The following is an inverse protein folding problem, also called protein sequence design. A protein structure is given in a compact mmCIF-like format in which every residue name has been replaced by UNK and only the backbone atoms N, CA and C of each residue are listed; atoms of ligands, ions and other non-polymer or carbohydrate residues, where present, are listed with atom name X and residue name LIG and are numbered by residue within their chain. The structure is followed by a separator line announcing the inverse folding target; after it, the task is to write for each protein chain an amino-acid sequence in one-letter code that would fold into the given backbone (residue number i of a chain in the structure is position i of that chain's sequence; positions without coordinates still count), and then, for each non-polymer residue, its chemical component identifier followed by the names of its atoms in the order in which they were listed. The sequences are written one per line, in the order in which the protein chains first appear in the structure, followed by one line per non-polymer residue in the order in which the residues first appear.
data_IF_612952537148
#
_entry.id   IF_612952537148
#
_cell.length_a   1.000
_cell.length_b   1.000
_cell.length_c   1.000
_cell.angle_alpha   90.00
_cell.angle_beta   90.00
_cell.angle_gamma   90.00
#
_symmetry.space_group_name_H-M   'P 1'
#
loop_
_entity.id
_entity.type
_entity.pdbx_description
1 polymer ?
#
# COMPACT_ATOMS: atom_id res chain seq x y z
N UNK A 1 12.37 5.82 -16.71
CA UNK A 1 11.68 6.67 -17.57
C UNK A 1 11.82 7.84 -17.96
N UNK A 2 11.85 8.87 -18.89
CA UNK A 2 12.18 9.93 -19.59
C UNK A 2 11.16 10.94 -19.20
N UNK A 3 12.21 11.79 -18.44
CA UNK A 3 11.29 13.23 -17.55
C UNK A 3 10.42 14.02 -18.79
N UNK A 4 10.98 13.76 -20.28
CA UNK A 4 10.19 14.26 -21.31
C UNK A 4 8.90 13.71 -21.59
N UNK A 5 8.37 12.04 -21.30
CA UNK A 5 7.58 11.30 -21.67
C UNK A 5 6.56 11.45 -20.93
N UNK A 6 7.21 11.60 -19.34
CA UNK A 6 6.02 11.91 -18.55
C UNK A 6 5.02 13.44 -18.41
N UNK A 7 6.28 14.45 -18.83
CA UNK A 7 5.43 15.86 -18.89
C UNK A 7 4.10 15.68 -19.87
N UNK A 8 4.76 14.65 -21.69
CA UNK A 8 3.85 14.60 -22.87
C UNK A 8 2.84 13.75 -22.23
N UNK A 9 2.39 12.72 -21.73
CA UNK A 9 1.90 12.38 -21.03
C UNK A 9 0.98 13.00 -20.06
N UNK A 10 1.09 13.86 -19.25
CA UNK A 10 0.53 14.38 -18.38
C UNK A 10 -0.02 15.25 -19.35
N UNK A 11 0.67 16.04 -19.76
CA UNK A 11 -0.54 17.05 -21.04
C UNK A 11 -1.55 16.64 -21.67
N UNK A 12 -1.51 15.76 -21.98
CA UNK A 12 -2.52 14.42 -22.57
C UNK A 12 -3.28 13.64 -22.16
N UNK A 13 -3.51 13.98 -20.85
CA UNK A 13 -4.52 13.32 -19.57
C UNK A 13 -5.93 13.72 -19.97
N UNK A 14 -6.81 12.63 -20.60
CA UNK A 14 -8.37 12.93 -19.81
C UNK A 14 -9.00 12.62 -19.04
N UNK A 15 -8.90 13.66 -17.68
CA UNK A 15 -9.53 13.27 -16.43
C UNK A 15 -10.97 12.47 -16.62
N UNK A 16 -11.86 13.28 -17.18
CA UNK A 16 -13.51 12.84 -17.45
C UNK A 16 -13.47 11.16 -17.83
N UNK A 17 -12.24 10.98 -18.82
CA UNK A 17 -12.55 9.64 -19.82
C UNK A 17 -11.43 8.89 -19.02
N UNK A 18 -10.43 9.18 -18.56
CA UNK A 18 -9.40 8.14 -17.58
C UNK A 18 -8.70 7.82 -18.43
N UNK A 19 -7.88 8.40 -19.58
CA UNK A 19 -6.94 7.94 -20.06
C UNK A 19 -5.83 9.09 -21.34
N UNK A 20 -5.01 8.89 -22.27
CA UNK A 20 -4.56 9.64 -23.13
C UNK A 20 -5.20 9.89 -24.29
N UNK A 21 -4.86 11.59 -24.79
CA UNK A 21 -5.54 11.52 -25.73
C UNK A 21 -3.92 11.97 -26.62
N UNK A 22 -3.90 11.17 -27.88
CA UNK A 22 -2.53 11.38 -28.49
C UNK A 22 -2.61 11.34 -30.17
N UNK A 23 -2.65 12.70 -30.58
CA UNK A 23 -2.75 12.20 -32.31
C UNK A 23 -4.45 12.02 -32.47
N UNK A 24 -5.46 12.46 -31.77
CA UNK A 24 -6.83 12.26 -31.81
C UNK A 24 -7.27 10.81 -31.64
N UNK A 25 -6.20 9.84 -31.09
CA UNK A 25 -7.08 8.64 -30.68
C UNK A 25 -6.84 8.39 -29.38
N UNK A 26 -7.93 8.32 -28.56
CA UNK A 26 -8.14 7.84 -26.90
C UNK A 26 -7.20 6.68 -26.99
N UNK A 27 -6.47 6.40 -25.76
CA UNK A 27 -6.08 5.37 -25.50
C UNK A 27 -6.10 5.65 -24.04
N UNK A 28 -7.00 4.70 -23.93
CA UNK A 28 -7.67 4.02 -22.04
C UNK A 28 -6.70 3.36 -21.77
N UNK A 29 -6.34 4.18 -20.20
CA UNK A 29 -5.44 3.92 -19.10
C UNK A 29 -6.54 3.14 -17.97
N UNK A 30 -6.48 1.98 -17.97
CA UNK A 30 -6.85 1.18 -17.15
C UNK A 30 -6.56 0.48 -15.95
N UNK A 31 -7.25 0.17 -15.02
CA UNK A 31 -6.36 -0.22 -13.68
C UNK A 31 -5.67 -1.56 -13.63
N UNK A 32 -5.96 -2.43 -14.42
CA UNK A 32 -5.05 -3.58 -15.34
C UNK A 32 -3.46 -2.26 -15.76
N UNK A 33 -3.45 -1.68 -16.55
CA UNK A 33 -1.86 -0.71 -16.94
C UNK A 33 -1.23 -0.24 -16.01
N UNK A 34 -1.63 0.39 -15.03
CA UNK A 34 -0.39 0.49 -13.22
C UNK A 34 -0.57 -0.69 -13.02
N UNK A 35 -1.53 -1.70 -12.57
CA UNK A 35 -0.86 -3.00 -12.36
C UNK A 35 0.02 -3.61 -13.37
N UNK A 36 -0.40 -3.90 -14.32
CA UNK A 36 1.21 -4.26 -15.07
C UNK A 36 1.81 -3.49 -14.80
N UNK A 37 2.24 -2.18 -15.13
CA UNK A 37 3.45 -1.83 -14.72
C UNK A 37 4.18 -1.61 -13.64
N UNK A 38 3.27 -2.06 -12.57
CA UNK A 38 3.96 -2.27 -10.68
C UNK A 38 4.12 -3.38 -11.06
N UNK A 39 4.07 -4.48 -11.52
CA UNK A 39 4.16 -6.19 -11.47
C UNK A 39 3.16 -6.93 -10.43
N UNK A 40 2.29 -5.74 -9.95
CA UNK A 40 1.22 -6.22 -8.76
C UNK A 40 0.15 -7.05 -9.99
N UNK A 41 -0.12 -8.00 -8.84
CA UNK A 41 -0.83 -9.55 -9.58
C UNK A 41 -2.96 -8.09 -9.49
N UNK A 42 -3.37 -8.79 -10.37
CA UNK A 42 -4.76 -7.95 -11.19
C UNK A 42 -5.71 -9.15 -9.95
N UNK A 43 -5.34 -11.03 -10.26
CA UNK A 43 -6.17 -11.66 -10.23
C UNK A 43 -6.05 -12.11 -8.53
N UNK A 44 -6.68 -12.08 -7.36
CA UNK A 44 -6.48 -12.85 -6.11
C UNK A 44 -7.25 -12.60 -4.88
N UNK A 45 -7.39 -13.05 -3.80
CA UNK A 45 -8.43 -12.55 -2.83
C UNK A 45 -8.34 -11.30 -2.96
N UNK A 46 -9.51 -10.95 -1.96
CA UNK A 46 -9.70 -9.55 -1.97
C UNK A 46 -9.20 -9.42 0.23
N UNK A 47 -7.92 -8.59 -0.31
CA UNK A 47 -7.50 -8.11 0.92
C UNK A 47 -8.32 -7.38 1.97
N UNK A 48 -8.59 -7.98 3.40
CA UNK A 48 -9.50 -7.32 4.28
C UNK A 48 -8.63 -6.63 5.55
N UNK A 49 -8.63 -5.34 4.73
CA UNK A 49 -7.87 -4.22 5.97
C UNK A 49 -8.45 -4.16 6.91
N UNK A 50 -9.49 -4.11 6.95
CA UNK A 50 -10.49 -3.62 8.55
C UNK A 50 -10.93 -5.19 9.02
N UNK A 51 -10.70 -5.22 10.37
CA UNK A 51 -10.91 -6.72 11.11
C UNK A 51 -11.06 -6.28 12.36
N UNK A 52 -11.64 -6.59 13.47
CA UNK A 52 -12.32 -6.34 14.40
C UNK A 52 -10.92 -6.94 15.67
N UNK A 53 -10.62 -7.56 15.45
CA UNK A 53 -9.17 -8.72 15.88
C UNK A 53 -8.93 -9.45 15.16
N UNK A 54 -7.53 -9.50 15.67
CA UNK A 54 -6.79 -10.93 14.87
C UNK A 54 -5.74 -11.09 16.11
N UNK A 55 -5.52 -12.39 16.73
CA UNK A 55 -4.49 -13.07 17.43
C UNK A 55 -3.47 -13.81 16.06
N UNK A 56 -2.46 -13.08 16.26
CA UNK A 56 -0.93 -13.81 15.10
C UNK A 56 0.02 -13.47 15.68
N UNK A 57 1.36 -13.75 15.39
CA UNK A 57 2.52 -13.59 15.74
C UNK A 57 2.84 -11.86 15.69
N UNK A 58 2.75 -11.21 14.61
CA UNK A 58 3.03 -10.06 14.59
C UNK A 58 2.05 -8.99 15.23
N UNK A 59 0.89 -9.55 15.49
CA UNK A 59 0.22 -8.74 16.17
C UNK A 59 0.63 -9.05 17.85
N UNK A 60 1.34 -10.16 18.68
CA UNK A 60 1.51 -10.52 19.71
C UNK A 60 3.09 -9.77 19.99
N UNK A 61 3.75 -9.07 19.17
CA UNK A 61 4.79 -8.11 19.56
C UNK A 61 4.61 -7.17 20.06
N UNK A 62 3.25 -6.42 20.10
CA UNK A 62 2.71 -5.62 21.13
C UNK A 62 2.22 -5.72 22.79
N UNK A 63 2.31 -5.52 23.20
CA UNK A 63 1.35 -5.45 24.66
C UNK A 63 -0.35 -4.72 24.56
N UNK A 64 0.14 -3.77 23.77
CA UNK A 64 -1.27 -3.07 23.54
C UNK A 64 -2.50 -3.26 22.89
N UNK A 65 -3.77 -3.68 22.67
CA UNK A 65 -4.65 -3.14 21.97
C UNK A 65 -5.32 -2.48 20.64
N UNK A 66 -4.72 -1.30 20.89
CA UNK A 66 -4.30 0.10 19.92
C UNK A 66 -3.77 0.21 19.65
N UNK A 67 -2.76 -0.60 18.85
CA UNK A 67 -1.43 -0.26 17.93
C UNK A 67 -1.21 1.15 17.23
N UNK A 68 -0.47 1.42 17.45
CA UNK A 68 -0.11 2.63 16.62
C UNK A 68 1.43 3.09 16.28
N UNK A 69 1.15 3.95 15.00
CA UNK A 69 3.12 3.77 14.20
C UNK A 69 3.86 4.00 15.43
N UNK A 70 3.59 4.92 16.36
CA UNK A 70 4.44 5.08 17.46
C UNK A 70 5.08 3.90 17.68
N UNK A 71 3.87 2.86 18.55
CA UNK A 71 4.17 1.63 18.93
C UNK A 71 5.09 0.65 18.06
N UNK A 72 4.86 0.74 16.83
CA UNK A 72 5.71 -0.16 16.09
C UNK A 72 7.19 0.76 15.83
N UNK A 73 7.38 1.97 15.52
CA UNK A 73 8.53 2.32 15.79
C UNK A 73 9.34 1.72 17.10
N UNK A 74 8.48 2.19 18.06
CA UNK A 74 9.44 1.51 19.52
C UNK A 74 9.94 0.10 19.18
N UNK A 75 8.77 -0.20 19.13
CA UNK A 75 9.50 -1.99 19.15
C UNK A 75 10.30 -2.39 18.01
N UNK A 76 10.19 -1.53 16.90
CA UNK A 76 11.20 -1.47 15.53
C UNK A 76 12.86 -1.53 16.24
N UNK A 77 12.50 -0.38 16.85
CA UNK A 77 13.91 0.33 17.75
C UNK A 77 14.47 -0.94 18.56
N UNK A 78 13.60 -1.48 19.86
CA UNK A 78 14.12 -2.72 19.94
C UNK A 78 14.62 -3.55 19.62
N UNK A 79 13.94 -4.22 18.65
CA UNK A 79 14.52 -5.69 18.11
C UNK A 79 15.62 -5.50 17.26
N UNK A 80 15.64 -4.10 16.39
CA UNK A 80 16.95 -3.77 15.54
C UNK A 80 18.45 -4.08 16.27
N UNK A 81 18.66 -4.14 17.40
CA UNK A 81 19.75 -4.55 17.79
C UNK A 81 20.07 -5.97 18.51
N UNK A 82 19.56 -6.96 17.98
CA UNK A 82 19.59 -8.11 18.60
C UNK A 82 18.30 -9.59 18.48
N UNK A 83 17.20 -8.83 17.85
CA UNK A 83 16.01 -9.86 17.47
C UNK A 83 16.39 -10.93 15.87
N UNK A 84 15.39 -11.49 15.93
CA UNK A 84 15.29 -12.36 14.74
C UNK A 84 14.89 -11.51 13.14
N UNK A 85 15.32 -11.31 12.53
CA UNK A 85 15.63 -10.68 11.09
C UNK A 85 14.10 -10.94 11.11
N UNK A 86 13.58 -11.47 10.66
CA UNK A 86 12.18 -11.98 10.83
C UNK A 86 11.13 -10.84 10.88
N UNK A 87 11.24 -11.05 12.37
CA UNK A 87 10.62 -9.97 13.00
C UNK A 87 10.91 -8.12 12.93
N UNK A 88 11.97 -8.17 12.74
CA UNK A 88 12.37 -6.85 12.44
C UNK A 88 11.80 -6.05 10.98
N UNK A 89 11.97 -7.52 10.07
CA UNK A 89 11.08 -7.33 8.61
C UNK A 89 10.00 -7.06 8.91
N UNK A 90 8.93 -7.55 9.73
CA UNK A 90 7.81 -7.40 9.89
C UNK A 90 7.24 -6.35 10.23
N UNK A 91 8.13 -5.68 11.16
CA UNK A 91 7.83 -4.33 12.48
C UNK A 91 7.89 -3.33 10.87
N UNK A 92 9.15 -3.29 10.11
CA UNK A 92 9.44 -2.27 9.39
C UNK A 92 8.18 -2.19 8.00
N UNK A 93 7.68 -3.55 7.63
CA UNK A 93 6.84 -3.44 6.43
C UNK A 93 5.70 -3.03 6.68
N UNK A 94 5.35 -3.38 8.40
CA UNK A 94 4.26 -2.88 8.93
C UNK A 94 3.94 -1.16 9.16
N UNK A 95 5.37 -0.99 9.20
CA UNK A 95 5.59 0.93 9.41
C UNK A 95 5.19 1.22 8.01
N UNK A 96 5.44 0.28 6.99
CA UNK A 96 5.90 1.24 5.77
C UNK A 96 4.19 1.28 5.23
N UNK A 97 3.63 -0.14 5.33
CA UNK A 97 2.29 -0.20 5.04
C UNK A 97 1.14 0.85 5.54
N UNK A 98 1.20 0.95 7.33
CA UNK A 98 1.01 2.03 8.31
C UNK A 98 0.88 3.54 7.15
N UNK A 99 2.00 4.00 7.18
CA UNK A 99 2.49 5.47 7.10
C UNK A 99 2.28 6.03 5.85
N UNK A 100 2.59 4.83 4.59
CA UNK A 100 2.27 5.40 3.15
C UNK A 100 1.09 4.91 2.59
N UNK A 101 0.92 3.36 2.73
CA UNK A 101 -0.59 2.79 1.95
C UNK A 101 -1.32 2.72 2.46
N UNK A 102 -1.86 3.36 4.27
CA UNK A 102 -2.70 2.93 5.16
C UNK A 102 -2.57 3.98 5.91
N UNK A 103 -2.48 5.61 5.67
CA UNK A 103 -2.34 6.09 6.45
C UNK A 103 -3.69 6.75 7.53
N UNK A 104 -3.84 6.38 8.56
CA UNK A 104 -4.84 6.51 9.22
C UNK A 104 -4.73 8.07 10.12
N UNK A 105 -5.90 8.96 9.98
CA UNK A 105 -5.44 9.91 10.71
C UNK A 105 -5.14 9.94 12.45
N UNK A 106 -5.60 9.06 13.05
CA UNK A 106 -5.36 8.76 14.66
C UNK A 106 -4.20 7.80 14.61
N UNK A 107 -3.29 7.63 13.42
CA UNK A 107 -2.22 6.57 13.63
C UNK A 107 -2.19 5.59 13.90
N UNK A 108 -3.27 4.89 14.06
CA UNK A 108 -3.81 3.42 14.19
C UNK A 108 -3.37 2.96 13.62
N UNK A 109 -2.98 1.93 13.91
CA UNK A 109 -2.43 0.59 12.53
C UNK A 109 -4.08 -0.26 12.52
N UNK A 110 -4.41 -0.88 11.35
CA UNK A 110 -5.05 -1.79 10.67
C UNK A 110 -4.58 -3.08 11.08
N UNK A 111 -5.57 -3.95 12.13
CA UNK A 111 -5.72 -5.16 12.60
C UNK A 111 -5.68 -6.07 11.48
N UNK A 112 -5.86 -5.60 10.25
CA UNK A 112 -5.71 -6.47 9.31
C UNK A 112 -4.54 -6.93 8.95
N UNK A 113 -3.42 -5.73 8.46
CA UNK A 113 -2.05 -5.45 8.52
C UNK A 113 -1.37 -6.86 9.07
N UNK A 114 -1.59 -7.09 10.41
CA UNK A 114 -0.66 -8.02 11.33
C UNK A 114 -0.90 -9.88 10.65
N UNK A 115 -2.05 -9.84 10.39
CA UNK A 115 -1.94 -11.10 9.69
C UNK A 115 -1.30 -11.32 8.30
N UNK A 116 -1.36 -10.26 7.71
CA UNK A 116 -0.84 -9.92 6.15
C UNK A 116 0.75 -10.17 6.86
N UNK A 117 1.06 -10.09 7.42
CA UNK A 117 2.93 -10.49 7.88
C UNK A 117 3.24 -11.60 8.51
N UNK A 118 2.20 -11.92 8.85
CA UNK A 118 2.63 -13.42 9.47
C UNK A 118 2.64 -14.55 8.27
N UNK A 119 1.83 -14.14 7.24
CA UNK A 119 1.51 -15.29 6.09
C UNK A 119 2.38 -14.65 4.76
N UNK A 120 4.03 -13.94 4.82
CA UNK A 120 4.22 -13.22 3.92
C UNK A 120 4.61 -14.03 2.26
N UNK A 121 4.32 -15.63 2.43
CA UNK A 121 4.56 -16.21 1.36
C UNK A 121 3.09 -15.95 0.56
N UNK A 122 2.00 -15.35 1.54
CA UNK A 122 0.58 -15.62 0.45
C UNK A 122 0.54 -14.03 0.45
N UNK A 123 0.98 -12.95 0.74
CA UNK A 123 1.44 -11.92 -0.09
C UNK A 123 0.92 -12.14 -1.74
N UNK A 124 1.17 -13.11 -2.32
CA UNK A 124 1.21 -13.21 -3.66
C UNK A 124 0.18 -13.63 -4.16
N UNK A 125 -0.87 -14.30 -3.25
CA UNK A 125 -2.52 -14.66 -3.51
C UNK A 125 -3.12 -13.22 -3.21
N UNK A 126 -2.92 -12.59 -2.93
CA UNK A 126 -3.70 -11.17 -2.64
C UNK A 126 -3.68 -10.18 -4.04
N UNK A 127 -4.72 -9.65 -4.47
CA UNK A 127 -5.01 -8.64 -5.44
C UNK A 127 -4.84 -7.26 -4.74
N UNK A 128 -3.55 -7.24 -4.95
CA UNK A 128 -2.83 -5.30 -4.55
C UNK A 128 -2.89 -4.50 -5.87
N UNK A 129 -3.73 -4.67 -7.22
CA UNK A 129 -3.91 -4.16 -7.82
C UNK A 129 -5.09 -3.07 -7.14
N UNK A 130 -6.31 -3.39 -7.15
CA UNK A 130 -7.08 -2.85 -6.47
C UNK A 130 -6.90 -1.97 -5.49
N UNK A 131 -5.66 -2.51 -4.74
CA UNK A 131 -5.55 -1.74 -3.45
C UNK A 131 -3.95 -0.18 -3.46
N UNK A 132 -3.34 -0.55 -4.36
CA UNK A 132 -2.28 0.61 -5.21
C UNK A 132 -3.86 1.54 -5.54
N UNK A 133 -4.15 0.64 -6.84
CA UNK A 133 -5.27 1.60 -7.27
C UNK A 133 -6.05 2.79 -6.20
N UNK A 134 -6.35 2.10 -4.89
CA UNK A 134 -7.05 3.34 -4.04
C UNK A 134 -6.22 4.17 -3.48
N UNK A 135 -4.98 3.51 -3.47
CA UNK A 135 -3.69 4.51 -2.98
C UNK A 135 -3.33 5.87 -4.37
N UNK A 136 -2.95 5.37 -4.88
CA UNK A 136 -2.82 6.39 -6.18
C UNK A 136 -4.06 7.05 -6.74
N UNK A 137 -5.47 7.08 -6.30
CA UNK A 137 -6.04 7.91 -6.54
C UNK A 137 -6.42 8.40 -5.70
N UNK A 138 -5.99 8.38 -3.78
CA UNK A 138 -5.95 9.17 -2.80
C UNK A 138 -4.78 9.74 -3.68
N UNK A 139 -3.58 9.98 -3.89
CA UNK A 139 -2.51 10.35 -3.89
C UNK A 139 -2.24 11.71 -5.06
N UNK A 140 -3.35 11.34 -5.85
CA UNK A 140 -3.82 12.30 -7.54
C UNK A 140 -4.58 13.36 -7.14
N UNK A 141 -5.49 12.49 -5.98
CA UNK A 141 -6.36 13.51 -5.40
C UNK A 141 -5.92 14.53 -4.02
N UNK A 142 -4.54 14.00 -3.70
CA UNK A 142 -4.18 15.29 -2.40
C UNK A 142 -3.30 16.02 -3.15
N UNK A 143 -2.32 15.26 -4.60
CA UNK A 143 -1.71 15.94 -5.81
C UNK A 143 -2.20 17.35 -6.49
N UNK A 144 -3.56 17.47 -6.78
CA UNK A 144 -4.45 17.86 -7.23
C UNK A 144 -4.87 19.30 -6.51
N UNK A 145 -4.72 19.17 -5.08
CA UNK A 145 -5.28 19.89 -4.11
C UNK A 145 -4.01 21.06 -3.39
N UNK A 146 -3.09 20.96 -4.28
CA UNK A 146 -1.79 21.81 -4.26
C UNK A 146 -1.60 22.59 -5.09
#
# INVERSE_FOLDING_TARGET
MSRTLLIELCSRWSERRGGFEVRSVFIPFTKLDVCLGLGVRVNGDMFKLFKEQVDCHSRRLFDTNDVTIHHVYEELQKHIKGDEVADVCRLYLLLVLSEFLFPNRGGKVHFGLFELLDDFSCMGKYNWGVLFMSIWFLVCVMLHCV
#
